data_IF_751276130306
#
_entry.id   IF_751276130306
#
_cell.length_a   1.000
_cell.length_b   1.000
_cell.length_c   1.000
_cell.angle_alpha   90.00
_cell.angle_beta   90.00
_cell.angle_gamma   90.00
#
_symmetry.space_group_name_H-M   'P 1'
#
loop_
_entity.id
_entity.type
_entity.pdbx_description
1 polymer ?
#
# COMPACT_ATOMS: atom_id res chain seq x y z
N UNK A 1 -16.20 -2.54 -6.40
CA UNK A 1 -15.70 -2.36 -5.41
C UNK A 1 -15.45 -0.84 -5.05
N UNK A 2 -15.45 -0.13 -3.60
CA UNK A 2 -15.86 1.42 -3.17
C UNK A 2 -14.56 1.76 -2.64
N UNK A 3 -14.46 2.88 -2.97
CA UNK A 3 -13.31 4.17 -2.56
C UNK A 3 -12.41 3.52 -1.29
N UNK A 4 -13.51 3.21 -0.63
CA UNK A 4 -12.94 2.84 0.62
C UNK A 4 -12.04 1.92 1.10
N UNK A 5 -12.00 0.59 0.07
CA UNK A 5 -10.80 -0.16 0.49
C UNK A 5 -9.71 0.39 -0.10
N UNK A 6 -9.61 1.48 -1.18
CA UNK A 6 -8.24 1.90 -1.69
C UNK A 6 -7.40 2.45 -0.12
N UNK A 7 -8.57 3.30 0.77
CA UNK A 7 -7.75 3.73 1.88
C UNK A 7 -7.32 3.39 2.61
N UNK A 8 -8.32 1.68 3.04
CA UNK A 8 -7.29 1.28 4.03
C UNK A 8 -6.65 0.42 3.47
N UNK A 9 -6.38 -0.23 2.06
CA UNK A 9 -5.02 -0.59 1.59
C UNK A 9 -3.81 -0.13 1.90
N UNK A 10 -4.25 1.77 1.67
CA UNK A 10 -3.18 2.49 2.18
C UNK A 10 -2.76 2.85 3.44
N UNK A 11 -3.54 2.82 4.57
CA UNK A 11 -3.17 2.48 6.31
C UNK A 11 -2.33 0.91 5.74
N UNK A 12 -3.28 0.13 5.71
CA UNK A 12 -2.43 -1.17 6.01
C UNK A 12 -0.77 -1.22 5.72
N UNK A 13 -0.42 -0.69 4.12
CA UNK A 13 0.76 -0.26 3.53
C UNK A 13 1.66 0.63 4.75
N UNK A 14 1.35 1.36 4.91
CA UNK A 14 1.82 2.73 6.00
C UNK A 14 2.46 1.42 7.11
N UNK A 15 0.78 0.79 8.09
CA UNK A 15 1.42 0.21 8.98
C UNK A 15 2.61 -0.80 8.91
N UNK A 16 2.16 -1.70 7.54
CA UNK A 16 3.94 -2.26 6.93
C UNK A 16 5.36 -1.75 7.53
N UNK A 17 4.87 -0.22 6.76
CA UNK A 17 6.45 0.46 6.61
C UNK A 17 6.78 0.74 7.92
N UNK A 18 6.06 1.22 8.88
CA UNK A 18 5.94 1.57 10.10
C UNK A 18 6.56 0.91 11.23
N UNK A 19 5.74 -0.49 10.80
CA UNK A 19 5.25 -1.68 11.86
C UNK A 19 6.54 -2.34 12.12
N UNK A 20 6.46 -2.98 12.94
CA UNK A 20 7.46 -3.88 13.75
C UNK A 20 8.67 -4.73 13.11
N UNK A 21 9.89 -4.47 13.27
CA UNK A 21 10.95 -4.38 12.62
C UNK A 21 11.61 -6.04 12.32
N UNK A 22 11.01 -6.72 12.58
CA UNK A 22 10.96 -7.76 13.18
C UNK A 22 11.21 -9.30 11.90
N UNK A 23 9.83 -9.03 10.42
CA UNK A 23 9.79 -9.85 9.70
C UNK A 23 10.17 -9.30 8.23
N UNK A 24 11.21 -8.48 7.77
CA UNK A 24 11.30 -7.58 6.99
C UNK A 24 10.83 -8.32 5.53
N UNK A 25 11.02 -9.33 5.36
CA UNK A 25 10.92 -10.64 4.11
C UNK A 25 9.42 -10.83 3.95
N UNK A 26 8.72 -11.00 5.00
CA UNK A 26 7.41 -11.04 5.04
C UNK A 26 6.03 -9.67 4.50
N UNK A 27 7.31 -8.51 4.99
CA UNK A 27 6.56 -7.18 4.59
C UNK A 27 6.63 -7.20 3.14
N UNK A 28 8.04 -7.08 2.68
CA UNK A 28 8.35 -7.13 1.46
C UNK A 28 7.51 -7.51 0.57
N UNK A 29 6.61 -8.79 0.71
CA UNK A 29 5.76 -9.76 0.34
C UNK A 29 4.71 -8.83 0.83
N UNK A 30 3.98 -8.92 1.72
CA UNK A 30 2.62 -8.01 1.69
C UNK A 30 2.34 -6.66 1.37
N UNK A 31 3.33 -5.69 1.21
CA UNK A 31 3.68 -4.63 0.59
C UNK A 31 3.47 -4.86 -1.16
N UNK A 32 4.25 -6.13 -1.96
CA UNK A 32 3.95 -5.95 -2.99
C UNK A 32 2.54 -6.68 -3.29
N UNK A 33 1.71 -7.59 -2.75
CA UNK A 33 0.59 -7.85 -2.56
C UNK A 33 -0.55 -6.88 -3.02
N UNK A 34 -0.40 -5.86 -1.66
CA UNK A 34 -1.12 -4.51 -1.93
C UNK A 34 -0.99 -3.74 -3.06
N UNK A 35 0.17 -3.49 -3.77
CA UNK A 35 0.50 -2.96 -4.87
C UNK A 35 0.05 -3.84 -5.89
N UNK A 36 -0.02 -5.24 -5.89
CA UNK A 36 -0.30 -5.79 -7.36
C UNK A 36 -1.94 -5.39 -7.25
N UNK A 37 -2.61 -5.72 -6.15
CA UNK A 37 -4.01 -5.58 -5.91
C UNK A 37 -4.74 -4.59 -6.26
N UNK A 38 -3.64 -3.11 -5.99
CA UNK A 38 -4.26 -2.17 -6.20
C UNK A 38 -4.25 -1.65 -7.10
N UNK A 39 -3.02 -2.00 -8.25
CA UNK A 39 -2.48 -2.23 -9.74
C UNK A 39 -3.77 -2.62 -10.49
N UNK A 40 -4.10 -3.91 -10.30
CA UNK A 40 -5.24 -5.10 -10.85
C UNK A 40 -6.62 -4.03 -10.71
N UNK A 41 -6.88 -3.29 -9.71
CA UNK A 41 -7.95 -2.31 -9.27
C UNK A 41 -8.31 -1.39 -10.18
N UNK A 42 -6.96 -0.38 -9.96
CA UNK A 42 -7.11 1.07 -10.57
C UNK A 42 -5.95 1.05 -12.52
N UNK A 43 -5.77 -0.03 -12.66
CA UNK A 43 -4.94 0.24 -13.42
C UNK A 43 -3.55 1.58 -13.23
N UNK A 44 -3.45 2.16 -12.09
CA UNK A 44 -2.65 2.63 -11.45
C UNK A 44 -1.54 2.13 -10.17
N UNK A 45 -0.49 1.49 -10.31
CA UNK A 45 0.39 1.42 -9.13
C UNK A 45 0.99 2.59 -8.29
N UNK A 46 0.64 3.41 -9.07
CA UNK A 46 0.85 5.15 -8.31
C UNK A 46 -0.15 5.83 -7.44
N UNK A 47 -1.19 4.80 -7.98
CA UNK A 47 -2.21 5.54 -6.89
C UNK A 47 -2.21 5.72 -5.59
N UNK A 48 -1.65 4.78 -4.89
CA UNK A 48 -1.34 4.39 -3.37
C UNK A 48 0.19 5.84 -3.34
N UNK A 49 1.17 6.04 -4.15
CA UNK A 49 2.08 6.93 -3.95
C UNK A 49 1.54 8.36 -4.38
N UNK A 50 0.81 8.70 -5.11
CA UNK A 50 0.12 10.05 -5.09
C UNK A 50 -0.43 10.53 -3.86
N UNK A 51 -0.66 9.66 -3.53
CA UNK A 51 -1.94 10.11 -2.08
C UNK A 51 -0.85 10.43 -0.78
N UNK A 52 0.92 9.81 -0.97
CA UNK A 52 1.53 10.04 0.12
C UNK A 52 3.18 11.05 -0.16
N UNK A 53 2.58 11.76 -1.56
CA UNK A 53 3.28 12.57 -1.89
C UNK A 53 2.98 14.20 -1.60
N UNK A 54 2.54 14.25 -0.35
CA UNK A 54 2.44 15.58 -0.31
C UNK A 54 3.09 15.94 1.24
N UNK A 55 4.72 15.87 1.41
CA UNK A 55 5.41 16.64 1.86
C UNK A 55 6.53 17.05 1.20
N UNK A 56 6.65 18.09 0.90
CA UNK A 56 7.52 18.82 0.05
C UNK A 56 7.36 20.38 -0.09
#
# INVERSE_FOLDING_TARGET
MGRGDLAELGRLRHYLIFGRKDNRAHREKLMKAIDDYVEEMTGDWTWLHAQNHKCG
#
